data_IF_840742838351
#
_entry.id   IF_840742838351
#
_cell.length_a   1.000
_cell.length_b   1.000
_cell.length_c   1.000
_cell.angle_alpha   90.00
_cell.angle_beta   90.00
_cell.angle_gamma   90.00
#
_symmetry.space_group_name_H-M   'P 1'
#
loop_
_entity.id
_entity.type
_entity.pdbx_description
1 polymer ?
#
# COMPACT_ATOMS: atom_id res chain seq x y z
N UNK A 1 -0.13 12.39 -8.24
CA UNK A 1 -0.11 11.16 -7.03
C UNK A 1 -1.05 10.41 -7.11
N UNK A 2 -2.47 10.81 -7.00
CA UNK A 2 -3.70 9.94 -6.71
C UNK A 2 -4.38 9.01 -7.80
N UNK A 3 -3.49 9.18 -8.96
CA UNK A 3 -4.01 8.38 -10.43
C UNK A 3 -2.73 6.78 -9.69
N UNK A 4 -3.60 5.74 -10.20
CA UNK A 4 -3.29 4.29 -10.03
C UNK A 4 -1.99 4.17 -10.99
N UNK A 5 -1.75 4.93 -12.28
CA UNK A 5 -0.57 4.92 -12.92
C UNK A 5 0.53 5.70 -12.23
N UNK A 6 0.26 5.86 -11.22
CA UNK A 6 1.45 6.52 -10.27
C UNK A 6 1.67 6.02 -9.42
N UNK A 7 1.34 4.75 -8.98
CA UNK A 7 1.63 3.64 -7.75
C UNK A 7 2.58 2.69 -8.05
N UNK A 8 3.72 2.71 -7.23
CA UNK A 8 4.45 2.06 -7.04
C UNK A 8 4.21 0.75 -6.89
N UNK A 9 3.48 -0.21 -6.13
CA UNK A 9 2.77 -1.25 -5.87
C UNK A 9 1.70 -1.40 -6.87
N UNK A 10 2.10 -2.64 -7.57
CA UNK A 10 1.31 -3.17 -8.39
C UNK A 10 -0.20 -3.31 -7.60
N UNK A 11 -0.95 -2.53 -7.36
CA UNK A 11 -2.38 -2.94 -7.02
C UNK A 11 -2.93 -1.66 -7.77
N UNK A 12 -4.65 -1.60 -7.29
CA UNK A 12 -5.01 -0.81 -7.80
C UNK A 12 -5.92 0.02 -6.88
N UNK A 13 -5.18 1.16 -6.24
CA UNK A 13 -5.61 1.52 -5.01
C UNK A 13 -7.55 2.32 -5.37
N UNK A 14 -8.12 1.95 -6.34
CA UNK A 14 -9.65 2.27 -6.20
C UNK A 14 -10.53 0.69 -5.79
N UNK A 15 -9.94 -0.17 -5.92
CA UNK A 15 -10.59 -1.72 -5.27
C UNK A 15 -10.45 -1.46 -3.96
N UNK A 16 -9.82 -0.76 -3.04
CA UNK A 16 -9.37 -0.32 -1.64
C UNK A 16 -9.92 0.90 -1.28
N UNK A 17 -9.79 1.14 0.21
CA UNK A 17 -9.39 2.49 0.75
C UNK A 17 -8.37 2.95 1.39
N UNK A 18 -8.15 4.27 0.99
CA UNK A 18 -6.97 5.04 2.26
C UNK A 18 -7.49 4.66 3.14
N UNK A 19 -6.64 4.17 4.66
CA UNK A 19 -6.51 3.99 6.26
C UNK A 19 -5.92 5.49 6.27
N UNK A 20 -4.79 5.72 5.88
CA UNK A 20 -3.86 6.67 6.22
C UNK A 20 -3.18 7.23 4.83
N UNK A 21 -2.82 8.36 4.51
CA UNK A 21 -1.87 9.05 3.52
C UNK A 21 -1.01 10.17 3.99
N UNK A 22 0.03 9.84 3.56
CA UNK A 22 1.05 11.06 3.41
C UNK A 22 1.55 11.55 2.18
N UNK A 23 1.78 13.03 2.05
CA UNK A 23 2.23 13.39 1.06
C UNK A 23 2.96 14.71 1.35
N UNK A 24 4.28 14.43 1.06
CA UNK A 24 5.57 15.01 0.78
C UNK A 24 6.01 15.53 -0.22
N UNK A 25 5.83 17.00 -0.20
CA UNK A 25 6.26 18.03 -1.59
C UNK A 25 7.82 18.87 -1.39
N UNK A 26 8.06 18.52 -2.30
CA UNK A 26 9.46 19.12 -2.38
C UNK A 26 9.61 20.31 -3.74
N UNK A 27 10.62 21.02 -3.16
CA UNK A 27 10.51 22.61 -3.96
C UNK A 27 9.90 23.74 -3.37
N UNK A 28 10.10 25.01 -3.88
CA UNK A 28 9.43 26.56 -3.51
C UNK A 28 7.84 26.26 -3.73
N UNK A 29 7.10 26.41 -2.93
CA UNK A 29 5.77 26.22 -2.71
C UNK A 29 4.81 27.37 -1.46
N UNK A 30 3.63 27.07 -1.82
CA UNK A 30 3.16 27.94 -1.54
C UNK A 30 2.48 26.87 0.09
N UNK A 31 2.71 26.53 1.27
CA UNK A 31 1.92 25.35 2.28
C UNK A 31 0.50 25.89 1.79
N UNK A 32 -0.39 27.29 1.61
CA UNK A 32 -1.45 27.09 1.73
C UNK A 32 -2.20 26.72 0.54
N UNK A 33 -1.36 26.49 -0.65
CA UNK A 33 -2.18 25.53 -1.68
C UNK A 33 -1.70 24.70 -1.95
N UNK A 34 -0.70 24.06 -0.87
CA UNK A 34 -0.73 22.37 -1.04
C UNK A 34 -1.70 22.32 -0.05
N UNK A 35 -2.29 22.89 1.21
CA UNK A 35 -3.56 22.12 1.65
C UNK A 35 -4.61 22.35 1.32
N UNK A 36 -4.57 23.74 0.75
CA UNK A 36 -6.34 23.76 -0.50
C UNK A 36 -6.50 22.17 -1.51
N UNK A 37 -5.38 22.04 -1.87
CA UNK A 37 -5.34 20.90 -2.88
C UNK A 37 -5.26 19.79 -2.16
N UNK A 38 -4.74 19.28 -0.92
CA UNK A 38 -5.21 18.26 -0.39
C UNK A 38 -6.47 18.08 0.10
N UNK A 39 -7.17 19.14 0.49
CA UNK A 39 -8.45 19.12 1.10
C UNK A 39 -9.49 19.08 -0.20
N UNK A 40 -9.09 19.60 -1.17
CA UNK A 40 -9.88 19.29 -2.70
C UNK A 40 -10.26 17.36 -2.99
N UNK A 41 -8.68 17.56 -3.30
CA UNK A 41 -8.27 16.18 -3.52
C UNK A 41 -9.42 14.70 -2.44
N UNK A 42 -9.25 15.20 -1.00
CA UNK A 42 -9.34 14.10 -0.56
C UNK A 42 -11.35 14.49 -0.37
N UNK A 43 -12.09 15.53 -0.62
CA UNK A 43 -13.27 15.76 -0.61
C UNK A 43 -13.97 15.47 -1.81
N UNK A 44 -13.21 15.23 -3.05
CA UNK A 44 -13.45 14.97 -4.64
C UNK A 44 -13.86 13.32 -4.52
N UNK A 45 -12.46 12.81 -3.51
CA UNK A 45 -12.42 11.36 -3.70
C UNK A 45 -13.10 10.61 -1.98
N UNK A 46 -13.83 11.21 -1.38
CA UNK A 46 -14.09 11.01 0.29
C UNK A 46 -14.37 9.49 0.01
N UNK A 47 -15.30 8.40 -0.70
CA UNK A 47 -15.81 7.10 -0.78
C UNK A 47 -14.04 6.59 -0.81
N UNK A 48 -13.05 6.78 -1.66
CA UNK A 48 -11.26 6.19 -1.38
C UNK A 48 -10.91 6.38 0.01
N UNK A 49 -11.70 7.18 0.75
CA UNK A 49 -11.08 6.95 2.27
C UNK A 49 -12.03 6.37 3.32
N UNK A 50 -11.32 6.02 4.32
CA UNK A 50 -12.06 5.19 5.40
C UNK A 50 -13.17 6.21 6.23
N UNK A 51 -14.08 6.45 6.83
CA UNK A 51 -14.64 7.74 7.59
C UNK A 51 -14.40 7.24 8.59
N UNK A 52 -14.10 6.43 9.63
CA UNK A 52 -13.79 6.33 10.43
C UNK A 52 -12.53 6.91 11.42
N UNK A 53 -11.54 7.27 10.06
CA UNK A 53 -10.31 8.18 10.11
C UNK A 53 -10.49 9.18 10.30
N UNK A 54 -11.03 10.46 10.99
CA UNK A 54 -11.54 11.97 10.20
C UNK A 54 -9.61 12.51 10.10
N UNK A 55 -9.76 12.98 8.99
CA UNK A 55 -8.34 13.77 8.86
C UNK A 55 -7.00 13.11 8.26
N UNK A 56 -7.75 11.78 8.03
CA UNK A 56 -6.61 10.11 7.71
C UNK A 56 -5.04 10.63 6.77
N UNK A 57 -5.54 12.15 6.11
CA UNK A 57 -3.84 12.69 5.40
C UNK A 57 -3.14 13.95 5.78
N UNK A 58 -1.52 13.17 5.78
CA UNK A 58 -0.87 14.30 5.87
C UNK A 58 -0.02 14.86 4.97
N UNK A 59 -0.02 16.59 5.07
CA UNK A 59 1.11 17.39 3.93
C UNK A 59 2.04 17.46 4.48
N UNK A 60 3.45 17.43 3.91
CA UNK A 60 4.52 18.08 4.34
C UNK A 60 5.07 18.88 3.21
N UNK A 61 6.14 20.12 3.51
CA UNK A 61 6.56 20.48 2.42
C UNK A 61 7.49 20.74 3.19
N UNK A 62 8.87 20.46 1.75
CA UNK A 62 10.43 20.62 2.37
C UNK A 62 10.91 21.54 0.76
N UNK A 63 11.71 23.04 1.19
CA UNK A 63 12.13 23.76 0.15
C UNK A 63 12.82 23.28 -0.51
N UNK A 64 13.61 22.26 -0.42
CA UNK A 64 15.04 21.90 -1.22
C UNK A 64 14.11 21.13 -2.59
N UNK A 65 14.42 21.13 -3.63
CA UNK A 65 13.88 20.41 -4.38
C UNK A 65 15.05 18.82 -4.60
N UNK A 66 14.75 17.86 -5.71
CA UNK A 66 15.67 16.75 -6.16
C UNK A 66 16.44 17.19 -7.45
N UNK A 67 17.18 16.84 -7.47
CA UNK A 67 18.72 17.03 -8.40
C UNK A 67 17.42 17.06 -9.74
N UNK A 68 17.63 17.82 -10.73
CA UNK A 68 17.01 18.16 -12.15
C UNK A 68 15.59 18.16 -11.57
N UNK A 69 15.29 18.40 -11.15
CA UNK A 69 13.93 18.74 -10.97
C UNK A 69 13.17 20.07 -9.76
N UNK A 70 12.58 21.06 -10.26
CA UNK A 70 12.41 22.25 -9.61
C UNK A 70 11.03 21.54 -8.87
N UNK A 71 10.38 20.47 -8.86
CA UNK A 71 9.69 19.98 -7.72
C UNK A 71 9.47 18.89 -8.09
N UNK A 72 8.90 18.09 -7.23
CA UNK A 72 8.72 16.75 -6.83
C UNK A 72 7.06 16.26 -5.68
N UNK A 73 6.76 15.62 -5.74
CA UNK A 73 5.79 15.34 -4.07
C UNK A 73 5.79 13.28 -4.65
N UNK A 74 6.28 13.02 -3.50
CA UNK A 74 6.25 11.62 -2.53
C UNK A 74 4.97 10.88 -2.14
N UNK A 75 4.70 10.17 -2.32
CA UNK A 75 2.98 9.64 -1.55
C UNK A 75 3.38 8.29 -1.27
N UNK A 76 2.78 8.09 0.23
CA UNK A 76 2.94 6.94 0.81
C UNK A 76 1.51 7.09 1.37
N UNK A 77 0.61 5.87 0.56
CA UNK A 77 -0.57 5.28 0.73
C UNK A 77 -0.83 4.24 2.04
N UNK A 78 -1.46 4.36 3.18
CA UNK A 78 -2.09 3.07 3.51
C UNK A 78 -3.29 2.54 3.23
N UNK A 79 -3.16 1.59 1.99
CA UNK A 79 -4.59 1.21 1.73
C UNK A 79 -5.03 -0.27 1.36
N UNK A 80 -5.67 -0.80 1.79
CA UNK A 80 -6.38 -2.00 1.97
C UNK A 80 -6.32 -2.63 0.61
N UNK A 81 -5.98 -1.44 -0.66
CA UNK A 81 -5.91 -2.68 -2.11
C UNK A 81 -4.19 -3.01 -1.58
N UNK A 82 -3.68 -3.38 -0.96
CA UNK A 82 -2.31 -3.85 -1.40
C UNK A 82 -2.77 -5.35 -0.54
N UNK A 83 -4.07 -5.78 -0.63
CA UNK A 83 -4.52 -7.48 -0.23
C UNK A 83 -4.52 -7.92 -1.71
N UNK A 84 -4.73 -7.05 -2.90
CA UNK A 84 -4.09 -7.71 -4.25
C UNK A 84 -2.86 -8.19 -4.24
N UNK A 85 -1.60 -7.71 -3.69
CA UNK A 85 -0.57 -8.19 -3.67
C UNK A 85 -0.54 -9.51 -2.83
N UNK A 86 -0.67 -9.29 -1.84
CA UNK A 86 -0.91 -10.47 -0.64
C UNK A 86 -1.61 -12.17 -1.60
N UNK A 87 -2.31 -11.53 -1.96
CA UNK A 87 -3.27 -12.51 -2.85
C UNK A 87 -2.55 -13.27 -4.04
N UNK A 88 -1.76 -12.34 -4.81
CA UNK A 88 -1.06 -12.68 -5.86
C UNK A 88 -0.09 -13.82 -5.34
N UNK A 89 0.68 -13.07 -4.05
CA UNK A 89 1.83 -13.64 -3.96
C UNK A 89 0.95 -15.26 -3.16
N UNK A 90 0.23 -15.42 -2.40
CA UNK A 90 -0.59 -16.63 -1.67
C UNK A 90 -0.62 -17.65 -3.08
N UNK A 91 -1.77 -17.34 -3.70
CA UNK A 91 -1.91 -17.96 -5.39
C UNK A 91 -0.52 -18.61 -6.01
N UNK A 92 0.53 -17.71 -5.99
CA UNK A 92 1.86 -18.54 -6.73
C UNK A 92 2.51 -19.45 -5.89
N UNK A 93 2.36 -19.11 -4.68
CA UNK A 93 2.78 -20.03 -3.08
C UNK A 93 2.28 -21.06 -2.82
N UNK A 94 0.93 -21.35 -3.09
CA UNK A 94 -0.27 -22.30 -3.08
C UNK A 94 0.74 -22.86 -4.21
N UNK A 95 0.22 -22.39 -5.05
CA UNK A 95 0.93 -23.50 -6.44
C UNK A 95 2.13 -24.17 -6.40
N UNK A 96 3.27 -23.42 -6.05
CA UNK A 96 4.37 -24.14 -5.94
C UNK A 96 4.49 -25.60 -4.78
N UNK A 97 4.14 -24.72 -3.81
CA UNK A 97 3.91 -25.99 -2.08
C UNK A 97 2.98 -26.97 -2.24
N UNK A 98 2.16 -26.43 -3.11
CA UNK A 98 1.21 -28.13 -3.63
C UNK A 98 1.72 -29.33 -4.15
N UNK A 99 2.80 -28.96 -5.28
CA UNK A 99 3.97 -29.95 -5.78
C UNK A 99 5.10 -29.93 -4.96
N UNK A 100 5.05 -30.07 -3.82
CA UNK A 100 6.49 -29.82 -2.92
C UNK A 100 7.95 -28.90 -3.84
N UNK A 101 7.29 -28.15 -4.46
CA UNK A 101 8.42 -27.55 -5.50
C UNK A 101 9.87 -26.67 -4.74
N UNK A 102 10.67 -27.08 -5.09
CA UNK A 102 11.85 -26.86 -4.09
C UNK A 102 12.29 -26.47 -2.64
N UNK A 103 10.73 -27.60 -2.45
CA UNK A 103 11.13 -27.61 -0.75
C UNK A 103 12.18 -28.04 0.23
N UNK A 104 13.09 -28.91 -1.12
CA UNK A 104 14.12 -29.73 -0.43
C UNK A 104 15.25 -28.80 -0.31
N UNK A 105 15.12 -27.19 -0.68
CA UNK A 105 16.33 -26.59 -0.13
C UNK A 105 16.09 -25.97 1.41
N UNK A 106 14.80 -25.88 1.65
CA UNK A 106 14.80 -25.28 2.93
C UNK A 106 14.64 -26.32 4.09
N UNK A 107 14.20 -27.44 3.44
CA UNK A 107 14.12 -28.56 4.71
C UNK A 107 15.45 -29.28 4.95
N UNK A 108 16.39 -29.43 4.10
CA UNK A 108 17.30 -29.91 4.13
C UNK A 108 18.53 -28.71 5.15
N UNK A 109 17.83 -27.60 5.14
CA UNK A 109 18.90 -26.83 6.18
C UNK A 109 18.29 -26.97 7.28
N UNK A 110 16.97 -27.86 7.63
CA UNK A 110 16.63 -28.06 8.97
C UNK A 110 15.37 -26.96 9.20
N UNK A 111 14.51 -26.90 8.05
CA UNK A 111 12.98 -25.88 8.39
C UNK A 111 11.84 -27.33 8.49
N UNK A 112 10.99 -26.86 8.86
CA UNK A 112 10.01 -27.80 9.22
C UNK A 112 8.46 -27.58 7.87
N UNK A 113 8.35 -28.58 7.27
CA UNK A 113 7.18 -28.09 6.09
C UNK A 113 5.98 -27.64 6.86
N UNK A 114 5.35 -27.72 8.44
CA UNK A 114 4.54 -26.91 8.87
C UNK A 114 4.78 -25.12 8.91
N UNK A 115 6.41 -24.92 9.09
CA UNK A 115 6.82 -23.57 9.16
C UNK A 115 5.80 -22.69 8.44
N UNK A 116 5.78 -24.02 6.65
CA UNK A 116 5.19 -22.93 5.63
C UNK A 116 3.63 -22.86 5.63
N UNK A 117 3.46 -23.69 6.57
CA UNK A 117 1.76 -23.84 6.15
C UNK A 117 1.73 -22.61 7.47
N UNK A 118 2.02 -22.39 8.51
CA UNK A 118 1.85 -20.96 9.40
C UNK A 118 1.88 -19.92 8.96
N UNK A 119 3.04 -19.56 7.98
CA UNK A 119 3.75 -18.23 7.15
C UNK A 119 2.40 -18.63 6.23
N UNK A 120 1.92 -19.23 5.69
CA UNK A 120 0.70 -19.07 4.67
C UNK A 120 -0.67 -18.67 5.56
N UNK A 121 -0.66 -19.30 6.35
CA UNK A 121 -1.89 -19.29 7.52
C UNK A 121 -1.84 -17.27 7.71
N UNK A 122 -0.46 -17.02 7.94
CA UNK A 122 -0.93 -16.03 8.65
C UNK A 122 -0.81 -14.43 7.62
N UNK A 123 -0.27 -15.42 6.82
CA UNK A 123 -0.96 -14.37 5.48
C UNK A 123 -2.09 -14.41 4.59
N UNK A 124 -2.60 -15.13 4.68
CA UNK A 124 -4.39 -15.14 4.70
C UNK A 124 -4.96 -14.51 5.81
N UNK A 125 -4.40 -14.73 6.82
CA UNK A 125 -5.01 -13.63 7.61
C UNK A 125 -5.32 -12.01 7.98
N UNK A 126 -3.79 -12.11 7.56
CA UNK A 126 -3.78 -10.68 6.97
C UNK A 126 -4.66 -10.21 5.68
N UNK A 127 -4.66 -11.01 4.86
CA UNK A 127 -4.88 -9.98 3.67
C UNK A 127 -6.86 -10.29 3.81
N UNK A 128 -7.90 -11.32 4.87
CA UNK A 128 -9.18 -11.55 5.39
C UNK A 128 -9.12 -9.72 6.52
N UNK A 129 -8.29 -9.62 7.26
CA UNK A 129 -8.18 -8.32 7.74
C UNK A 129 -8.11 -6.96 7.12
N UNK A 130 -7.23 -7.33 5.90
CA UNK A 130 -7.73 -5.85 4.93
C UNK A 130 -8.74 -5.99 4.82
N UNK A 131 -9.91 -7.05 4.26
CA UNK A 131 -10.74 -6.90 3.81
C UNK A 131 -12.02 -6.23 5.01
N UNK A 132 -11.57 -6.74 5.63
CA UNK A 132 -12.56 -6.07 7.06
C UNK A 132 -12.88 -4.85 7.18
N UNK A 133 -11.82 -3.88 6.90
CA UNK A 133 -11.59 -2.66 7.08
C UNK A 133 -12.38 -2.05 5.66
N UNK A 134 -12.87 -2.36 4.94
CA UNK A 134 -13.63 -2.35 3.35
C UNK A 134 -15.43 -1.80 3.68
N UNK A 135 -15.58 -3.17 4.46
CA UNK A 135 -17.29 -3.42 5.02
C UNK A 135 -17.36 -1.92 5.80
#
# INVERSE_FOLDING_TARGET
MWDAKNMMCAADPRHGRYLTASAMFRGKMSTKEVDEQMINVQNKNSSYFVEWIPNNVKSSVCDIPPKGLSMASTFVGNSTSIQEMFRRVSEQFTAMFRRKAFLHWYTGEGMDEMEFTEAESNMNDLVIEGGSYVA
#
